data_IF_146884623327
#
_entry.id   IF_146884623327
#
_cell.length_a   1.000
_cell.length_b   1.000
_cell.length_c   1.000
_cell.angle_alpha   90.00
_cell.angle_beta   90.00
_cell.angle_gamma   90.00
#
_symmetry.space_group_name_H-M   'P 1'
#
loop_
_entity.id
_entity.type
_entity.pdbx_description
1 polymer ?
#
# COMPACT_ATOMS: atom_id res chain seq x y z
N UNK A 1 5.27 -14.77 -23.64
CA UNK A 1 3.63 -15.36 -23.52
C UNK A 1 3.11 -14.53 -24.86
N UNK A 2 1.98 -14.97 -25.16
CA UNK A 2 1.16 -14.28 -26.67
C UNK A 2 0.49 -12.92 -25.99
N UNK A 3 0.50 -11.69 -26.64
CA UNK A 3 -0.14 -10.29 -25.68
C UNK A 3 -1.54 -10.77 -26.44
N UNK A 4 -2.28 -11.37 -27.17
CA UNK A 4 -4.02 -11.51 -27.56
C UNK A 4 -4.46 -12.67 -26.65
N UNK A 5 -3.79 -13.66 -25.90
CA UNK A 5 -4.35 -14.17 -25.27
C UNK A 5 -3.99 -13.74 -23.66
N UNK A 6 -3.29 -13.03 -23.19
CA UNK A 6 -3.41 -12.09 -21.92
C UNK A 6 -4.59 -11.20 -22.02
N UNK A 7 -4.68 -10.72 -23.24
CA UNK A 7 -6.10 -9.53 -22.98
C UNK A 7 -7.66 -10.96 -22.95
N UNK A 8 -7.39 -11.68 -24.55
CA UNK A 8 -8.70 -12.58 -23.73
C UNK A 8 -9.20 -13.28 -22.89
N UNK A 9 -8.15 -13.67 -22.25
CA UNK A 9 -8.07 -14.81 -20.75
C UNK A 9 -8.92 -13.05 -20.00
N UNK A 10 -8.39 -11.83 -19.40
CA UNK A 10 -9.17 -10.75 -19.26
C UNK A 10 -10.36 -10.41 -19.35
N UNK A 11 -10.84 -10.51 -20.65
CA UNK A 11 -12.00 -10.27 -21.02
C UNK A 11 -12.61 -11.37 -20.87
N UNK A 12 -12.80 -12.56 -20.70
CA UNK A 12 -13.31 -13.23 -20.69
C UNK A 12 -13.66 -13.56 -18.90
N UNK A 13 -13.11 -13.85 -17.89
CA UNK A 13 -13.04 -13.20 -16.85
C UNK A 13 -14.75 -11.85 -16.26
N UNK A 14 -13.76 -10.91 -17.35
CA UNK A 14 -15.11 -9.58 -16.89
C UNK A 14 -16.11 -10.23 -17.63
N UNK A 15 -16.26 -10.71 -18.64
CA UNK A 15 -17.80 -11.26 -19.23
C UNK A 15 -18.37 -11.84 -18.89
N UNK A 16 -17.55 -12.96 -18.11
CA UNK A 16 -18.26 -13.62 -17.29
C UNK A 16 -18.70 -13.38 -15.78
N UNK A 17 -18.28 -12.34 -15.57
CA UNK A 17 -18.94 -10.87 -13.93
C UNK A 17 -20.42 -10.16 -14.93
N UNK A 18 -20.42 -9.01 -16.22
CA UNK A 18 -21.19 -9.29 -16.74
C UNK A 18 -22.41 -10.44 -17.05
N UNK A 19 -22.11 -11.34 -17.46
CA UNK A 19 -22.88 -11.92 -17.81
C UNK A 19 -24.57 -12.32 -16.51
N UNK A 20 -23.97 -12.17 -15.29
CA UNK A 20 -25.09 -12.20 -13.86
C UNK A 20 -25.19 -10.74 -13.43
N UNK A 21 -24.30 -9.77 -13.81
CA UNK A 21 -24.41 -8.76 -13.11
C UNK A 21 -24.10 -7.45 -14.24
N UNK A 22 -24.87 -7.08 -15.19
CA UNK A 22 -24.54 -6.19 -16.40
C UNK A 22 -23.51 -4.86 -15.54
N UNK A 23 -23.90 -4.34 -14.32
CA UNK A 23 -23.26 -3.32 -13.91
C UNK A 23 -21.99 -3.84 -13.13
N UNK A 24 -21.46 -4.90 -12.94
CA UNK A 24 -19.84 -5.35 -12.66
C UNK A 24 -19.05 -4.37 -13.05
N UNK A 25 -18.50 -4.28 -11.77
CA UNK A 25 -17.07 -3.81 -11.53
C UNK A 25 -16.08 -4.21 -11.26
N UNK A 26 -15.12 -5.23 -12.12
CA UNK A 26 -13.80 -5.48 -11.10
C UNK A 26 -13.01 -4.85 -10.48
N UNK A 27 -12.74 -5.43 -9.23
CA UNK A 27 -11.91 -5.21 -8.18
C UNK A 27 -10.70 -5.91 -8.24
N UNK A 28 -9.25 -5.51 -8.97
CA UNK A 28 -8.24 -6.41 -9.38
C UNK A 28 -6.71 -6.13 -8.33
N UNK A 29 -6.68 -6.88 -7.43
CA UNK A 29 -4.80 -6.81 -7.02
C UNK A 29 -4.14 -6.69 -7.97
N UNK A 30 -3.14 -5.61 -8.26
CA UNK A 30 -1.96 -5.56 -9.02
C UNK A 30 -0.92 -5.74 -8.96
N UNK A 31 -0.62 -6.82 -7.41
CA UNK A 31 0.46 -7.48 -6.98
C UNK A 31 1.39 -8.38 -8.15
N UNK A 32 0.33 -8.77 -9.01
CA UNK A 32 0.90 -10.03 -9.93
C UNK A 32 2.20 -8.85 -11.12
N UNK A 33 1.49 -7.78 -11.33
CA UNK A 33 2.52 -6.65 -11.93
C UNK A 33 4.28 -6.64 -11.52
N UNK A 34 4.42 -6.99 -10.08
CA UNK A 34 5.72 -6.79 -9.40
C UNK A 34 6.30 -7.66 -10.37
N UNK A 35 5.98 -8.73 -10.85
CA UNK A 35 7.01 -9.85 -11.59
C UNK A 35 7.31 -8.93 -12.39
N UNK A 36 8.85 -9.79 -13.17
CA UNK A 36 9.03 -9.53 -14.06
C UNK A 36 8.36 -10.41 -15.23
N UNK A 37 7.93 -10.89 -15.65
CA UNK A 37 7.11 -11.30 -16.42
C UNK A 37 5.86 -10.30 -17.04
N UNK A 38 5.87 -9.43 -15.73
CA UNK A 38 4.63 -8.45 -16.74
C UNK A 38 5.47 -7.15 -16.86
N UNK A 39 5.89 -7.32 -18.28
CA UNK A 39 6.17 -6.25 -19.57
C UNK A 39 5.17 -5.25 -19.30
N UNK A 40 5.74 -3.81 -20.07
CA UNK A 40 4.35 -2.92 -20.11
C UNK A 40 3.47 -3.24 -21.22
N UNK A 41 4.15 -4.22 -22.39
CA UNK A 41 3.35 -4.63 -23.23
C UNK A 41 2.27 -5.68 -22.72
N UNK A 42 2.70 -6.08 -21.79
CA UNK A 42 2.02 -7.45 -21.44
C UNK A 42 0.94 -6.72 -20.32
N UNK A 43 1.14 -6.14 -19.34
CA UNK A 43 0.08 -5.25 -18.72
C UNK A 43 -0.62 -4.43 -19.84
N UNK A 44 -0.30 -3.57 -20.99
CA UNK A 44 -1.30 -3.00 -21.49
C UNK A 44 -1.77 -4.03 -22.63
N UNK A 45 -1.71 -5.07 -23.03
CA UNK A 45 -2.45 -6.24 -23.29
C UNK A 45 -3.63 -6.33 -22.69
N UNK A 46 -2.92 -7.36 -21.56
CA UNK A 46 -4.32 -7.50 -20.55
C UNK A 46 -5.25 -6.63 -20.71
N UNK A 47 -4.37 -5.59 -19.58
CA UNK A 47 -6.02 -4.45 -19.21
C UNK A 47 -7.14 -3.85 -20.31
N UNK A 48 -6.71 -4.54 -21.96
CA UNK A 48 -7.13 -3.54 -23.31
C UNK A 48 -8.20 -3.95 -23.29
N UNK A 49 -9.05 -5.19 -23.25
CA UNK A 49 -10.16 -5.71 -23.63
C UNK A 49 -10.90 -5.72 -22.63
N UNK A 50 -10.82 -4.83 -21.06
CA UNK A 50 -11.85 -4.61 -20.57
C UNK A 50 -12.16 -2.89 -20.54
N UNK A 51 -13.85 -2.34 -20.69
CA UNK A 51 -13.40 -1.13 -20.67
C UNK A 51 -13.14 -0.22 -19.49
N UNK A 52 -12.83 0.67 -19.49
CA UNK A 52 -12.44 2.07 -18.77
C UNK A 52 -13.83 1.97 -17.69
N UNK A 53 -13.42 2.45 -16.56
CA UNK A 53 -14.86 2.49 -15.73
C UNK A 53 -15.08 1.16 -15.24
N UNK A 54 -14.82 -0.09 -15.88
CA UNK A 54 -15.34 -1.34 -15.39
C UNK A 54 -13.98 -1.95 -15.00
N UNK A 55 -13.07 -1.60 -14.69
CA UNK A 55 -12.17 -2.02 -13.52
C UNK A 55 -11.60 -1.36 -12.73
N UNK A 56 -11.66 -1.28 -11.76
CA UNK A 56 -10.66 -0.75 -10.11
C UNK A 56 -9.16 -1.63 -10.12
N UNK A 57 -7.84 -1.09 -10.12
CA UNK A 57 -6.56 -1.47 -9.87
C UNK A 57 -6.37 -1.50 -8.34
N UNK A 58 -6.46 -2.21 -7.78
CA UNK A 58 -5.25 -1.99 -5.97
C UNK A 58 -4.02 -2.35 -6.37
N UNK A 59 -3.65 -1.10 -6.87
CA UNK A 59 -1.95 -1.02 -6.75
C UNK A 59 -1.94 -1.14 -5.03
N UNK A 60 -1.41 -2.56 -4.83
CA UNK A 60 -1.12 -3.59 -3.54
C UNK A 60 -0.26 -2.87 -2.95
N UNK A 61 1.06 -2.51 -3.36
CA UNK A 61 2.10 -2.32 -2.48
C UNK A 61 2.66 -0.59 -2.74
N UNK A 62 1.63 0.57 -2.73
CA UNK A 62 2.22 1.68 -3.42
C UNK A 62 2.84 2.52 -2.51
N UNK A 63 3.16 2.54 -1.14
CA UNK A 63 4.31 2.89 -0.92
C UNK A 63 5.40 2.83 -0.62
N UNK A 64 5.88 1.22 -1.33
CA UNK A 64 6.92 1.08 -1.17
C UNK A 64 7.46 0.68 -2.72
N UNK A 65 6.59 -0.10 -3.69
CA UNK A 65 6.85 -0.39 -5.37
C UNK A 65 5.54 -0.11 -5.93
N UNK A 66 4.99 1.46 -5.70
CA UNK A 66 4.09 1.67 -6.65
C UNK A 66 4.23 1.29 -8.48
N UNK A 67 3.01 0.56 -8.68
CA UNK A 67 2.74 0.39 -10.30
C UNK A 67 2.30 1.54 -10.80
N UNK A 68 1.54 2.12 -10.41
CA UNK A 68 0.76 3.10 -11.55
C UNK A 68 1.92 4.37 -12.00
N UNK A 69 2.65 4.52 -11.47
CA UNK A 69 4.05 5.27 -12.36
C UNK A 69 4.61 4.29 -13.74
N UNK A 70 4.66 3.55 -13.55
CA UNK A 70 5.45 2.46 -14.10
C UNK A 70 4.47 1.81 -15.55
N UNK A 71 3.16 2.18 -15.39
CA UNK A 71 1.93 1.76 -16.53
C UNK A 71 1.25 2.62 -16.56
N UNK A 72 1.52 3.88 -16.65
CA UNK A 72 1.29 5.60 -16.66
C UNK A 72 -0.48 5.19 -16.57
N UNK A 73 -0.53 5.55 -14.70
CA UNK A 73 -1.93 5.15 -14.43
C UNK A 73 -2.71 3.84 -15.35
N UNK A 74 -2.06 2.90 -15.25
CA UNK A 74 -2.87 1.88 -15.82
C UNK A 74 -3.64 1.95 -16.83
N UNK A 75 -3.31 2.83 -18.12
CA UNK A 75 -4.12 2.77 -18.94
C UNK A 75 -5.25 3.36 -19.26
N UNK A 76 -5.37 4.37 -18.50
CA UNK A 76 -6.93 4.80 -18.45
C UNK A 76 -7.65 3.96 -17.36
N UNK A 77 -7.19 2.81 -16.62
CA UNK A 77 -8.08 2.08 -15.52
C UNK A 77 -7.97 2.69 -14.33
N UNK A 78 -9.06 2.97 -13.49
CA UNK A 78 -8.96 3.41 -12.06
C UNK A 78 -8.52 3.09 -11.54
N UNK A 79 -7.56 2.99 -10.09
CA UNK A 79 -7.08 2.47 -9.39
C UNK A 79 -7.18 3.38 -7.65
N UNK A 80 -6.94 2.16 -6.84
CA UNK A 80 -6.52 2.66 -5.61
C UNK A 80 -5.01 2.32 -4.97
N UNK A 81 -4.20 3.47 -4.80
CA UNK A 81 -3.16 3.78 -3.75
C UNK A 81 -3.62 2.87 -2.33
N UNK A 82 -2.89 1.69 -2.11
CA UNK A 82 -2.65 0.96 -1.14
C UNK A 82 -1.31 1.09 -0.68
N UNK A 83 -1.56 1.17 1.17
CA UNK A 83 -0.56 0.81 2.16
C UNK A 83 -0.34 -0.63 2.19
N UNK A 84 0.49 -1.78 1.99
CA UNK A 84 0.45 -2.49 1.98
C UNK A 84 1.13 -2.76 3.71
N UNK A 85 2.15 -2.33 4.00
CA UNK A 85 2.78 -2.61 4.83
C UNK A 85 3.10 -4.24 5.36
N UNK A 86 1.86 -4.70 6.27
CA UNK A 86 2.65 -5.94 6.58
C UNK A 86 2.48 -7.07 5.74
N UNK A 87 3.46 -7.96 6.30
CA UNK A 87 3.53 -9.75 5.49
C UNK A 87 3.03 -10.62 6.20
N UNK A 88 2.35 -11.56 5.99
CA UNK A 88 2.25 -12.94 7.48
C UNK A 88 2.16 -11.94 8.52
N UNK A 89 1.28 -10.72 9.00
CA UNK A 89 0.93 -10.35 10.25
C UNK A 89 2.19 -10.78 11.10
N UNK A 90 3.38 -10.22 10.82
CA UNK A 90 4.50 -9.98 11.65
C UNK A 90 4.55 -8.64 13.31
N UNK A 91 4.98 -8.73 13.98
CA UNK A 91 4.44 -8.08 15.32
C UNK A 91 6.13 -7.14 15.23
N UNK A 92 6.39 -6.85 14.40
CA UNK A 92 7.77 -6.04 14.14
C UNK A 92 7.54 -4.39 14.39
N UNK A 93 8.28 -3.44 14.85
CA UNK A 93 7.60 -2.25 15.00
C UNK A 93 8.54 -1.90 13.36
N UNK A 94 8.11 -1.21 12.40
CA UNK A 94 8.14 -0.54 11.09
C UNK A 94 6.71 0.25 10.34
N UNK A 95 7.65 0.75 9.63
CA UNK A 95 6.74 1.69 8.73
C UNK A 95 7.40 3.15 7.83
N UNK A 96 6.90 3.53 6.92
CA UNK A 96 7.42 4.82 6.20
C UNK A 96 6.57 6.12 6.30
N UNK A 97 6.00 6.45 7.68
CA UNK A 97 5.21 7.86 7.50
C UNK A 97 5.39 8.11 6.38
N UNK A 98 6.66 8.63 5.96
CA UNK A 98 7.11 9.83 4.78
C UNK A 98 6.17 9.39 3.97
N UNK A 99 6.97 7.85 3.28
CA UNK A 99 5.83 7.37 1.90
C UNK A 99 4.29 7.39 1.87
N UNK A 100 3.92 7.36 3.00
CA UNK A 100 2.61 7.22 3.15
C UNK A 100 1.70 9.16 3.45
N UNK A 101 2.92 9.78 3.91
CA UNK A 101 2.35 11.08 4.08
C UNK A 101 2.27 11.80 2.15
N UNK A 102 3.53 11.52 1.80
CA UNK A 102 3.42 11.95 0.30
C UNK A 102 2.96 11.21 -0.89
N UNK A 103 2.81 9.88 -0.83
CA UNK A 103 2.29 9.27 -2.05
C UNK A 103 1.05 9.43 -2.59
N UNK A 104 0.09 9.29 -1.23
CA UNK A 104 -1.25 9.40 -2.20
C UNK A 104 -1.82 10.67 -2.96
N UNK A 105 -0.65 12.05 -2.57
CA UNK A 105 -0.89 13.15 -3.15
C UNK A 105 0.28 12.82 -4.46
N UNK A 106 0.90 11.93 -4.79
CA UNK A 106 1.67 11.98 -5.65
C UNK A 106 0.89 11.20 -6.61
N UNK A 107 0.48 10.38 -6.08
CA UNK A 107 -0.25 9.70 -7.40
C UNK A 107 -1.67 9.92 -7.61
N UNK A 108 -2.31 10.91 -6.95
CA UNK A 108 -3.87 12.01 -6.95
C UNK A 108 -2.91 12.63 -8.07
N UNK A 109 -1.59 13.48 -8.16
CA UNK A 109 -1.51 14.41 -9.16
C UNK A 109 -0.75 13.76 -10.34
N UNK A 110 -0.58 12.50 -9.98
CA UNK A 110 -0.16 11.85 -11.32
C UNK A 110 -1.12 11.50 -12.88
N UNK A 111 -0.47 11.70 -13.98
CA UNK A 111 -0.84 11.57 -15.18
C UNK A 111 -2.50 11.17 -14.73
N UNK A 112 -3.82 11.91 -15.89
CA UNK A 112 -4.84 11.52 -16.27
C UNK A 112 -5.73 11.37 -15.03
N UNK A 113 -5.39 11.77 -13.79
CA UNK A 113 -6.68 11.45 -12.76
C UNK A 113 -7.38 10.24 -12.31
N UNK A 114 -6.79 9.05 -12.98
CA UNK A 114 -7.32 7.76 -12.64
C UNK A 114 -7.33 7.25 -10.93
N UNK A 115 -6.47 8.03 -10.10
CA UNK A 115 -6.21 7.64 -8.63
C UNK A 115 -7.98 7.96 -7.86
N UNK A 116 -8.78 7.06 -7.68
CA UNK A 116 -9.95 7.14 -7.00
C UNK A 116 -9.71 6.94 -5.52
N UNK A 117 -9.09 6.74 -5.02
CA UNK A 117 -9.00 6.09 -3.38
C UNK A 117 -7.46 5.62 -3.08
N UNK A 118 -7.56 5.66 -1.35
CA UNK A 118 -6.50 5.26 -0.79
C UNK A 118 -7.15 3.95 -0.28
N UNK A 119 -6.25 2.57 0.05
CA UNK A 119 -6.39 1.85 0.95
C UNK A 119 -5.61 1.36 1.44
N UNK A 120 -5.68 0.48 2.29
CA UNK A 120 -5.03 -0.87 3.33
C UNK A 120 -5.41 -2.11 3.46
N UNK A 121 -4.07 -2.89 2.95
CA UNK A 121 -3.87 -4.24 2.13
C UNK A 121 -3.44 -5.02 3.14
N UNK A 122 -2.89 -4.44 4.11
CA UNK A 122 -2.14 -4.97 5.09
C UNK A 122 -2.20 -7.51 4.92
N UNK A 123 -1.57 -7.94 5.22
CA UNK A 123 -2.01 -9.40 4.93
C UNK A 123 -2.42 -9.68 7.17
N UNK A 124 -1.69 -8.91 7.61
CA UNK A 124 -2.23 -9.35 8.97
C UNK A 124 -2.26 -7.60 9.88
N UNK A 125 -3.47 -7.53 10.48
CA UNK A 125 -3.90 -5.50 10.93
C UNK A 125 -3.83 -5.94 12.71
N UNK A 126 -3.44 -6.91 13.41
CA UNK A 126 -2.97 -6.50 14.70
C UNK A 126 -1.66 -5.81 15.21
N UNK A 127 -1.30 -4.83 14.54
CA UNK A 127 0.06 -4.50 14.76
C UNK A 127 0.31 -2.54 14.39
N UNK A 128 1.50 -2.29 14.67
CA UNK A 128 1.49 -0.89 14.40
C UNK A 128 0.30 0.43 13.65
N UNK A 129 -0.25 0.23 14.87
CA UNK A 129 -1.92 0.76 14.45
C UNK A 129 -1.68 2.73 13.58
N UNK A 130 -0.50 3.26 14.66
CA UNK A 130 0.11 4.35 13.89
C UNK A 130 -0.25 4.48 12.47
N UNK A 131 0.50 3.37 11.96
CA UNK A 131 0.62 3.31 10.17
C UNK A 131 -0.89 3.14 9.79
N UNK A 132 -1.65 2.69 10.12
CA UNK A 132 -3.06 2.42 9.72
C UNK A 132 -4.25 4.06 9.99
N UNK A 133 -3.74 4.48 10.82
CA UNK A 133 -4.62 5.62 11.19
C UNK A 133 -3.99 6.91 10.29
N UNK A 134 -2.68 7.03 10.50
CA UNK A 134 -1.83 7.77 9.29
C UNK A 134 -2.42 7.26 7.79
N UNK A 135 -2.46 6.35 6.96
CA UNK A 135 -2.69 5.97 6.44
C UNK A 135 -4.14 6.27 5.55
N UNK A 136 -4.75 5.82 6.71
CA UNK A 136 -6.60 6.34 6.30
C UNK A 136 -7.06 7.58 6.08
N UNK A 137 -6.24 8.26 7.07
CA UNK A 137 -6.77 9.54 7.46
C UNK A 137 -6.36 10.50 6.53
N UNK A 138 -5.01 9.76 5.29
CA UNK A 138 -4.64 10.75 4.05
C UNK A 138 -5.98 11.00 2.76
N UNK A 139 -6.80 10.05 2.97
CA UNK A 139 -8.08 10.37 2.49
C UNK A 139 -8.87 12.00 2.57
N UNK A 140 -7.98 12.84 3.80
CA UNK A 140 -9.13 13.89 4.05
C UNK A 140 -8.29 15.03 3.86
N UNK A 141 -6.63 14.93 3.75
CA UNK A 141 -5.84 15.71 3.92
C UNK A 141 -4.26 16.06 2.97
N UNK A 142 -4.02 17.35 2.47
CA UNK A 142 -2.98 17.48 1.77
C UNK A 142 -1.83 17.09 2.86
N UNK A 143 -0.61 16.30 2.40
CA UNK A 143 0.61 16.18 2.91
C UNK A 143 1.20 17.41 3.46
N UNK A 144 1.71 16.49 4.82
CA UNK A 144 2.26 17.83 5.83
C UNK A 144 3.99 17.74 5.58
N UNK A 145 4.53 18.85 6.16
CA UNK A 145 5.80 18.80 6.35
C UNK A 145 6.21 18.58 7.01
N UNK A 146 7.58 18.03 7.07
CA UNK A 146 8.60 17.61 8.40
C UNK A 146 8.52 17.73 9.08
N UNK A 147 8.02 19.33 10.05
CA UNK A 147 8.15 19.99 10.94
C UNK A 147 5.99 19.23 11.78
N UNK A 148 5.34 19.44 10.52
CA UNK A 148 4.25 19.08 10.82
C UNK A 148 4.00 17.57 11.20
N UNK A 149 4.91 16.50 10.50
CA UNK A 149 4.66 15.00 11.23
C UNK A 149 4.77 15.16 12.29
N UNK A 150 6.08 15.57 12.39
CA UNK A 150 6.41 15.32 14.30
C UNK A 150 5.12 15.90 15.17
N UNK A 151 4.49 16.88 14.93
CA UNK A 151 3.12 17.45 15.30
C UNK A 151 2.07 16.12 15.55
N UNK A 152 1.73 16.12 14.06
CA UNK A 152 0.86 15.03 13.86
C UNK A 152 0.88 13.57 14.79
N UNK A 153 2.53 13.04 14.82
CA UNK A 153 3.04 12.33 16.09
C UNK A 153 2.43 12.58 17.22
N UNK A 154 2.55 13.61 17.78
CA UNK A 154 2.25 14.36 19.24
C UNK A 154 1.01 13.94 19.17
N UNK A 155 0.23 14.35 18.61
CA UNK A 155 -1.13 14.73 18.22
C UNK A 155 -2.04 13.23 18.42
N UNK A 156 -1.37 12.11 17.62
CA UNK A 156 -1.80 11.06 17.57
C UNK A 156 -1.58 10.25 18.94
N UNK A 157 -0.27 10.57 19.34
CA UNK A 157 0.07 10.13 21.04
C UNK A 157 -0.30 10.66 22.28
N UNK A 158 -1.66 11.90 22.25
CA UNK A 158 -2.22 12.68 23.23
C UNK A 158 -3.44 11.95 22.98
N UNK A 159 -3.93 12.02 21.53
CA UNK A 159 -5.68 11.42 21.66
C UNK A 159 -5.37 9.73 21.76
N UNK A 160 -4.56 8.79 21.82
CA UNK A 160 -4.54 7.61 22.70
C UNK A 160 -3.98 7.16 23.28
N UNK A 161 -3.70 8.04 24.70
CA UNK A 161 -3.16 7.76 25.49
C UNK A 161 -3.79 8.67 26.93
N UNK A 162 -4.79 9.85 26.24
CA UNK A 162 -5.32 10.56 27.13
C UNK A 162 -6.13 11.82 26.51
N UNK A 163 -7.35 11.77 26.87
CA UNK A 163 -8.50 13.21 26.26
C UNK A 163 -8.11 14.53 27.03
N UNK A 164 -7.32 14.65 28.32
CA UNK A 164 -7.44 15.59 29.18
C UNK A 164 -6.48 16.13 30.50
N UNK A 165 -5.49 14.88 30.37
CA UNK A 165 -4.07 15.39 31.14
C UNK A 165 -3.09 15.12 30.21
N UNK A 166 -1.88 15.96 31.22
CA UNK A 166 -0.36 15.58 30.46
C UNK A 166 0.20 14.76 30.30
N UNK A 167 0.59 13.97 29.44
CA UNK A 167 1.47 12.71 28.94
C UNK A 167 2.64 13.06 29.55
N UNK A 168 3.54 11.73 29.82
CA UNK A 168 4.81 12.29 30.73
C UNK A 168 5.85 12.42 29.26
N UNK A 169 6.11 13.40 29.53
CA UNK A 169 7.44 14.24 28.32
C UNK A 169 8.28 13.14 27.77
N UNK A 170 8.67 11.88 28.92
CA UNK A 170 9.52 10.57 28.06
C UNK A 170 8.46 9.77 27.63
N UNK A 171 7.23 10.03 27.56
CA UNK A 171 6.35 9.24 26.47
C UNK A 171 6.39 9.65 25.07
N UNK A 172 6.15 10.87 24.78
CA UNK A 172 6.11 12.15 23.64
C UNK A 172 7.62 11.72 22.99
N UNK A 173 8.87 12.15 23.94
CA UNK A 173 10.15 11.79 23.36
C UNK A 173 10.10 10.25 22.83
N UNK A 174 9.64 9.19 23.36
CA UNK A 174 10.10 7.88 23.01
C UNK A 174 9.36 7.75 21.82
N UNK A 175 8.05 8.35 21.11
CA UNK A 175 7.53 8.04 20.07
C UNK A 175 7.65 8.86 18.92
N UNK A 176 8.53 10.28 19.22
CA UNK A 176 9.54 10.88 18.62
C UNK A 176 10.68 10.01 18.12
N UNK A 177 11.51 9.56 18.88
CA UNK A 177 12.46 8.49 18.33
C UNK A 177 12.05 7.74 17.63
N UNK A 178 10.81 6.54 17.84
CA UNK A 178 9.95 5.57 17.13
C UNK A 178 9.61 6.23 15.74
N UNK A 179 9.20 7.30 15.50
CA UNK A 179 8.73 7.95 14.21
C UNK A 179 9.94 8.51 13.39
N UNK A 180 11.23 9.06 14.13
CA UNK A 180 12.31 9.11 13.54
C UNK A 180 13.46 8.56 13.42
N UNK A 181 12.87 6.92 13.67
CA UNK A 181 13.46 5.75 13.52
C UNK A 181 12.62 4.57 13.19
N UNK A 182 12.08 3.18 12.92
CA UNK A 182 11.40 2.62 12.92
C UNK A 182 10.22 2.84 11.98
N UNK A 183 9.61 3.87 11.84
CA UNK A 183 8.31 4.22 11.35
C UNK A 183 8.37 5.43 10.23
N UNK A 184 10.04 6.03 10.09
CA UNK A 184 10.08 7.13 8.96
C UNK A 184 10.42 6.69 8.21
N UNK A 185 11.09 5.75 7.79
CA UNK A 185 11.56 5.08 6.09
C UNK A 185 11.87 3.85 6.11
N UNK A 186 10.95 2.93 6.60
CA UNK A 186 11.58 1.52 6.89
C UNK A 186 10.18 0.73 6.26
N UNK A 187 9.63 0.89 5.07
CA UNK A 187 8.23 0.41 4.69
C UNK A 187 8.46 -1.56 4.34
N UNK A 188 9.59 -2.18 4.77
CA UNK A 188 10.17 -3.57 4.64
C UNK A 188 9.97 -4.37 6.22
N UNK A 189 9.80 -4.12 7.35
CA UNK A 189 10.29 -4.64 8.60
C UNK A 189 11.80 -4.46 8.55
N UNK A 190 11.62 -5.79 9.24
CA UNK A 190 13.34 -6.17 9.54
C UNK A 190 13.15 -7.95 10.27
N UNK A 191 13.28 -9.30 9.59
CA UNK A 191 13.26 -10.19 9.72
C UNK A 191 14.15 -10.80 11.17
N UNK A 192 13.65 -11.05 12.33
CA UNK A 192 14.27 -10.96 13.72
C UNK A 192 14.89 -12.21 13.17
N UNK A 193 15.94 -12.91 13.69
CA UNK A 193 17.43 -13.87 14.34
C UNK A 193 15.65 -14.72 15.30
N UNK A 194 14.91 -13.76 16.05
CA UNK A 194 14.30 -14.86 17.01
C UNK A 194 12.91 -15.64 16.46
N UNK A 195 12.84 -15.11 15.40
CA UNK A 195 11.31 -15.86 14.52
C UNK A 195 12.35 -16.97 12.65
N UNK A 196 13.58 -16.47 12.90
CA UNK A 196 13.77 -17.65 11.70
C UNK A 196 14.45 -18.97 12.27
N UNK A 197 14.09 -19.57 11.74
CA UNK A 197 14.67 -21.43 11.30
C UNK A 197 16.27 -21.24 11.98
N UNK A 198 16.84 -21.58 12.99
CA UNK A 198 18.18 -22.07 13.80
C UNK A 198 19.02 -22.52 12.40
N UNK A 199 20.10 -22.35 12.16
CA UNK A 199 21.23 -22.12 10.96
C UNK A 199 22.21 -21.48 11.12
N UNK A 200 22.94 -21.94 10.70
CA UNK A 200 24.85 -21.37 10.95
C UNK A 200 24.93 -20.21 9.70
N UNK A 201 24.17 -20.15 9.00
CA UNK A 201 24.21 -19.29 7.61
C UNK A 201 23.49 -17.83 8.17
N UNK A 202 22.45 -17.91 9.14
CA UNK A 202 21.60 -16.07 9.03
C UNK A 202 20.43 -16.46 8.32
N UNK A 203 18.96 -16.24 8.68
CA UNK A 203 18.25 -16.09 7.90
C UNK A 203 17.74 -17.56 6.82
N UNK A 204 16.77 -17.55 7.49
CA UNK A 204 15.10 -18.33 6.99
C UNK A 204 14.10 -17.51 7.74
N UNK A 205 13.56 -16.29 7.79
CA UNK A 205 12.19 -16.26 8.32
C UNK A 205 11.54 -16.60 7.08
N UNK A 206 10.26 -17.53 7.02
CA UNK A 206 9.78 -17.96 5.91
C UNK A 206 8.38 -16.80 6.35
N UNK A 207 8.54 -15.32 5.60
CA UNK A 207 7.71 -14.23 5.32
C UNK A 207 7.24 -14.92 4.31
N UNK A 208 6.05 -15.45 4.39
CA UNK A 208 4.69 -15.98 3.33
C UNK A 208 4.93 -15.03 1.95
N UNK A 209 5.52 -15.04 1.02
CA UNK A 209 5.57 -14.29 -0.20
C UNK A 209 4.52 -15.09 -1.07
N UNK A 210 3.18 -14.60 -1.27
CA UNK A 210 2.38 -15.09 -1.71
C UNK A 210 2.62 -14.55 -3.06
#
# INVERSE_FOLDING_TARGET
SDLNYLADVNAGIFQTMQMVDPSAVWVMQAWLFLSDFWTTDRVKSYLSKVPPGNMILLDLFSEARPQYPRFESFYGHFYIWNMLHDFGGNNDLFGSLVNVNDGPQAARNYSGQYMIGVGITMEGINQNEIMYEFALEQSWRSPLSDGALDEWLVNFVMRRYTSTDAIPSSALYAWQLLGNSVYHNNPHGADTLMLGRPGLDGQQVVSCVI
#
